data_IF_900172094788
#
_entry.id   IF_900172094788
#
_cell.length_a   1.000
_cell.length_b   1.000
_cell.length_c   1.000
_cell.angle_alpha   90.00
_cell.angle_beta   90.00
_cell.angle_gamma   90.00
#
_symmetry.space_group_name_H-M   'P 1'
#
loop_
_entity.id
_entity.type
_entity.pdbx_description
1 polymer ?
#
# COMPACT_ATOMS: atom_id res chain seq x y z
N UNK A 1 19.43 -17.03 -2.98
CA UNK A 1 18.60 -17.26 -3.83
C UNK A 1 18.75 -17.42 -5.38
N UNK A 2 18.70 -18.26 -6.59
CA UNK A 2 19.25 -17.61 -7.33
C UNK A 2 18.10 -16.27 -8.44
N UNK A 3 18.64 -15.84 -9.82
CA UNK A 3 17.72 -14.38 -10.46
C UNK A 3 16.57 -15.51 -10.87
N UNK A 4 16.96 -16.92 -11.40
CA UNK A 4 15.44 -17.29 -12.07
C UNK A 4 14.58 -17.75 -11.05
N UNK A 5 14.80 -18.43 -9.53
CA UNK A 5 14.17 -18.97 -8.44
C UNK A 5 13.05 -17.15 -7.91
N UNK A 6 14.01 -16.35 -7.90
CA UNK A 6 13.48 -14.66 -7.65
C UNK A 6 12.69 -14.37 -8.32
N UNK A 7 12.58 -14.73 -9.65
CA UNK A 7 11.88 -14.36 -10.91
C UNK A 7 10.40 -15.13 -11.00
N UNK A 8 10.24 -16.28 -10.92
CA UNK A 8 10.00 -17.72 -10.56
C UNK A 8 9.07 -17.15 -9.19
N UNK A 9 9.44 -16.57 -8.38
CA UNK A 9 8.58 -16.10 -6.78
C UNK A 9 7.44 -14.80 -7.52
N UNK A 10 8.39 -14.00 -8.31
CA UNK A 10 7.72 -12.78 -8.18
C UNK A 10 6.73 -13.24 -9.13
N UNK A 11 6.59 -13.93 -10.34
CA UNK A 11 5.63 -14.70 -11.38
C UNK A 11 4.73 -15.15 -10.74
N UNK A 12 4.80 -16.03 -9.72
CA UNK A 12 3.59 -16.92 -8.67
C UNK A 12 2.92 -15.84 -8.05
N UNK A 13 3.61 -15.08 -7.02
CA UNK A 13 2.85 -14.00 -6.46
C UNK A 13 1.95 -13.00 -7.35
N UNK A 14 2.56 -12.39 -7.83
CA UNK A 14 1.36 -11.51 -9.10
C UNK A 14 0.02 -12.51 -9.49
N UNK A 15 0.19 -14.01 -10.08
CA UNK A 15 -0.86 -14.68 -9.78
C UNK A 15 -1.48 -14.90 -9.14
N UNK A 16 -0.70 -15.27 -8.43
CA UNK A 16 -1.85 -15.26 -6.47
C UNK A 16 -2.59 -14.23 -6.38
N UNK A 17 -2.16 -12.92 -6.61
CA UNK A 17 -3.09 -11.77 -6.29
C UNK A 17 -3.87 -11.70 -6.91
N UNK A 18 -3.88 -12.08 -8.23
CA UNK A 18 -5.00 -12.26 -9.39
C UNK A 18 -6.05 -13.40 -9.65
N UNK A 19 -5.58 -14.35 -8.33
CA UNK A 19 -6.57 -15.66 -8.24
C UNK A 19 -7.97 -15.18 -8.00
N UNK A 20 -9.06 -16.07 -7.49
CA UNK A 20 -10.26 -15.78 -7.28
C UNK A 20 -10.34 -15.52 -5.12
N UNK A 21 -9.33 -16.45 -5.39
CA UNK A 21 -8.33 -16.95 -3.12
C UNK A 21 -8.25 -15.11 -3.04
N UNK A 22 -7.13 -14.37 -4.12
CA UNK A 22 -6.68 -13.53 -3.65
C UNK A 22 -7.29 -12.42 -4.01
N UNK A 23 -8.54 -12.80 -4.97
CA UNK A 23 -9.88 -11.47 -4.89
C UNK A 23 -10.77 -11.36 -3.58
N UNK A 24 -10.99 -12.30 -3.03
CA UNK A 24 -11.80 -12.43 -1.74
C UNK A 24 -10.74 -11.46 -0.51
N UNK A 25 -9.55 -11.95 -0.50
CA UNK A 25 -8.81 -11.87 0.55
C UNK A 25 -8.97 -10.12 0.18
N UNK A 26 -8.36 -9.65 -1.12
CA UNK A 26 -8.38 -8.39 -1.27
C UNK A 26 -9.96 -7.51 -0.86
N UNK A 27 -10.88 -7.76 -1.86
CA UNK A 27 -11.90 -7.48 -0.75
C UNK A 27 -12.59 -7.64 0.31
N UNK A 28 -12.06 -8.39 1.05
CA UNK A 28 -12.04 -8.37 2.47
C UNK A 28 -11.19 -7.46 2.97
N UNK A 29 -10.59 -7.68 2.85
CA UNK A 29 -9.69 -6.28 3.62
C UNK A 29 -9.12 -5.15 3.09
N UNK A 30 -9.86 -4.36 1.97
CA UNK A 30 -10.41 -3.27 1.59
C UNK A 30 -11.61 -3.04 2.25
N UNK A 31 -12.42 -3.51 2.61
CA UNK A 31 -13.78 -3.52 3.70
C UNK A 31 -13.30 -3.13 5.13
N UNK A 32 -12.37 -3.87 5.11
CA UNK A 32 -12.17 -3.05 6.71
C UNK A 32 -11.01 -2.04 6.66
N UNK A 33 -10.59 -1.91 5.89
CA UNK A 33 -9.61 -0.86 5.53
C UNK A 33 -10.47 0.86 5.49
N UNK A 34 -11.69 0.18 4.66
CA UNK A 34 -12.70 1.64 4.59
C UNK A 34 -13.36 1.71 5.57
N UNK A 35 -13.37 0.87 6.51
CA UNK A 35 -14.52 0.78 8.42
C UNK A 35 -13.30 1.44 8.60
N UNK A 36 -12.18 1.22 8.82
CA UNK A 36 -11.24 2.15 10.02
C UNK A 36 -11.35 3.60 9.64
N UNK A 37 -11.18 3.44 8.04
CA UNK A 37 -10.52 4.75 7.41
C UNK A 37 -12.12 5.89 7.95
N UNK A 38 -13.06 5.23 7.60
CA UNK A 38 -14.60 6.35 8.06
C UNK A 38 -14.81 6.50 9.25
N UNK A 39 -14.50 5.28 10.44
CA UNK A 39 -14.30 6.00 11.65
C UNK A 39 -13.35 6.95 11.89
N UNK A 40 -11.63 6.56 11.20
CA UNK A 40 -10.99 7.58 11.27
C UNK A 40 -11.54 9.09 11.32
N UNK A 41 -12.17 9.38 9.95
CA UNK A 41 -12.98 10.58 9.61
C UNK A 41 -13.98 11.19 10.44
N UNK A 42 -14.65 10.19 10.91
CA UNK A 42 -15.90 10.43 11.71
C UNK A 42 -15.19 10.90 13.21
N UNK A 43 -14.33 10.06 13.68
CA UNK A 43 -13.35 10.65 14.89
C UNK A 43 -12.64 11.98 15.13
N UNK A 44 -12.10 12.17 14.01
CA UNK A 44 -11.52 13.29 13.89
C UNK A 44 -11.98 14.46 12.95
N UNK A 45 -13.21 14.24 12.67
CA UNK A 45 -13.91 15.35 12.25
C UNK A 45 -13.45 15.72 10.65
N UNK A 46 -13.21 14.94 10.12
CA UNK A 46 -11.93 15.25 8.75
C UNK A 46 -13.60 15.16 7.72
N UNK A 47 -13.35 16.49 6.93
CA UNK A 47 -14.49 16.30 5.61
C UNK A 47 -13.34 15.72 4.53
N UNK A 48 -12.20 16.26 3.98
CA UNK A 48 -11.72 15.67 3.02
C UNK A 48 -10.97 14.88 3.35
N UNK A 49 -10.55 12.83 2.16
CA UNK A 49 -10.05 12.23 2.24
C UNK A 49 -8.61 12.48 2.54
N UNK A 50 -7.86 13.64 1.14
CA UNK A 50 -6.47 13.72 1.29
C UNK A 50 -6.18 14.06 2.87
N UNK A 51 -7.22 14.32 4.07
CA UNK A 51 -6.58 14.85 5.13
C UNK A 51 -5.88 13.40 6.18
N UNK A 52 -6.21 12.45 5.32
CA UNK A 52 -5.70 11.05 6.03
C UNK A 52 -4.69 10.84 5.47
N UNK A 53 -3.31 10.84 6.22
CA UNK A 53 -2.33 10.23 5.83
C UNK A 53 -2.41 8.51 5.69
N UNK A 54 -1.71 7.91 5.21
CA UNK A 54 -1.48 6.44 5.10
C UNK A 54 -0.42 6.01 5.05
N UNK A 55 0.07 5.04 5.63
CA UNK A 55 1.66 4.41 5.13
C UNK A 55 1.68 3.06 5.45
N UNK A 56 1.88 2.64 3.68
CA UNK A 56 1.65 1.08 3.80
C UNK A 56 2.90 0.35 3.20
N UNK A 57 3.78 -0.23 4.52
CA UNK A 57 4.90 -0.73 4.43
C UNK A 57 4.76 -2.18 3.90
N UNK A 58 5.77 -2.35 2.89
CA UNK A 58 5.47 -3.40 2.21
C UNK A 58 4.75 -3.89 1.38
N UNK A 59 4.78 -2.23 0.62
CA UNK A 59 3.51 -2.29 -0.42
C UNK A 59 3.19 -3.34 -1.43
N UNK A 60 4.56 -3.98 -2.27
CA UNK A 60 4.27 -4.41 -2.52
C UNK A 60 4.28 -4.02 -4.63
N UNK A 61 3.55 -4.22 -5.09
CA UNK A 61 3.21 -3.63 -6.51
C UNK A 61 1.62 -2.82 -6.34
N UNK A 62 1.61 -2.50 -5.06
CA UNK A 62 0.48 -1.14 -4.69
C UNK A 62 -0.62 -1.79 -5.03
N UNK A 63 -0.76 -2.82 -4.44
CA UNK A 63 -1.86 -3.36 -4.67
C UNK A 63 -3.21 -2.89 -3.88
N UNK A 64 -3.10 -2.27 -2.52
CA UNK A 64 -3.74 -0.97 -1.67
C UNK A 64 -3.68 -0.07 -1.64
N UNK A 65 -2.19 0.61 -1.70
CA UNK A 65 -1.38 1.93 -2.10
C UNK A 65 -2.50 2.09 -3.33
N UNK A 66 -2.66 1.96 -4.23
CA UNK A 66 -2.67 2.61 -5.39
C UNK A 66 -4.46 2.68 -5.14
N UNK A 67 -5.42 1.40 -5.26
CA UNK A 67 -6.77 1.92 -5.26
C UNK A 67 -6.98 2.67 -3.89
N UNK A 68 -6.35 3.05 -2.87
CA UNK A 68 -6.66 4.22 -1.85
C UNK A 68 -5.78 5.84 -2.72
N UNK A 69 -5.30 5.70 -2.82
CA UNK A 69 -4.56 6.69 -3.43
C UNK A 69 -5.46 7.59 -4.54
N UNK A 70 -6.21 6.46 -5.31
CA UNK A 70 -7.05 7.12 -6.50
C UNK A 70 -8.87 7.16 -5.90
N UNK A 71 -8.89 6.80 -4.46
CA UNK A 71 -10.09 7.35 -4.01
C UNK A 71 -9.66 8.58 -3.28
N UNK A 72 -8.81 8.98 -3.06
CA UNK A 72 -7.90 10.52 -2.69
C UNK A 72 -7.45 10.64 -1.12
N UNK A 73 -6.87 9.45 -0.88
CA UNK A 73 -6.26 9.25 0.78
C UNK A 73 -5.04 9.90 -0.12
N UNK A 74 -4.30 10.49 1.58
CA UNK A 74 -2.53 10.96 1.42
C UNK A 74 -1.85 9.74 1.42
N UNK A 75 -1.53 8.77 0.27
CA UNK A 75 -0.46 7.55 0.60
C UNK A 75 0.92 7.29 0.48
N UNK A 76 1.18 6.96 1.74
CA UNK A 76 2.73 6.85 1.28
C UNK A 76 3.82 5.25 1.36
N UNK A 77 4.16 5.06 0.35
CA UNK A 77 4.59 3.08 0.24
C UNK A 77 5.81 3.53 0.59
N UNK A 78 6.23 2.58 1.26
CA UNK A 78 7.65 1.60 1.01
C UNK A 78 7.65 0.23 0.58
N UNK A 79 8.38 0.07 -0.25
CA UNK A 79 8.67 -1.30 -0.69
C UNK A 79 10.51 -1.52 -0.76
N UNK A 80 10.97 -2.78 -0.14
CA UNK A 80 12.09 -3.03 -0.33
C UNK A 80 12.61 -3.41 -1.73
N UNK A 81 11.82 -4.12 -2.60
CA UNK A 81 12.34 -4.83 -3.70
C UNK A 81 12.14 -3.71 -4.76
N UNK A 82 12.88 -2.99 -5.29
CA UNK A 82 13.30 -2.33 -6.63
C UNK A 82 12.13 -2.86 -7.90
N UNK A 83 12.41 -4.01 -7.80
CA UNK A 83 11.35 -4.53 -9.16
C UNK A 83 9.81 -4.55 -8.81
N UNK A 84 9.21 -4.46 -7.62
CA UNK A 84 7.84 -3.82 -7.02
C UNK A 84 7.96 -2.57 -6.98
N UNK A 85 8.74 -2.22 -6.63
CA UNK A 85 8.48 -0.50 -6.60
C UNK A 85 8.53 0.39 -8.13
N UNK A 86 9.32 -0.04 -8.58
CA UNK A 86 9.24 0.33 -10.22
C UNK A 86 7.75 -0.16 -10.90
N UNK A 87 7.33 -1.05 -10.69
CA UNK A 87 5.64 -1.52 -11.25
C UNK A 87 4.57 -0.38 -10.27
N UNK A 88 4.92 -0.48 -8.96
CA UNK A 88 3.99 0.23 -8.12
C UNK A 88 3.84 2.15 -8.46
N UNK A 89 4.95 2.56 -9.03
CA UNK A 89 5.41 3.73 -9.94
C UNK A 89 4.77 3.67 -11.19
N UNK A 90 4.77 2.76 -11.78
CA UNK A 90 4.29 2.98 -13.10
C UNK A 90 2.48 2.95 -13.00
N UNK A 91 2.26 2.25 -12.00
CA UNK A 91 0.72 2.00 -11.89
C UNK A 91 -0.10 3.75 -11.37
N UNK A 92 0.59 4.14 -10.41
CA UNK A 92 -0.10 5.57 -10.19
C UNK A 92 1.01 6.75 -9.48
N UNK A 93 1.12 7.82 -9.90
CA UNK A 93 1.80 8.74 -9.83
C UNK A 93 1.01 9.45 -8.27
N UNK A 94 0.06 9.24 -7.76
CA UNK A 94 -0.74 9.64 -6.97
C UNK A 94 -0.16 8.57 -5.36
N UNK A 95 0.78 7.95 -5.47
CA UNK A 95 1.33 7.28 -4.82
C UNK A 95 2.87 8.00 -4.04
N UNK A 96 3.21 8.14 -2.79
CA UNK A 96 4.51 8.68 -2.92
C UNK A 96 5.01 7.63 -2.34
N UNK A 97 5.74 6.60 -3.03
CA UNK A 97 6.62 5.60 -3.50
C UNK A 97 8.20 5.71 -2.81
N UNK A 98 8.90 4.91 -2.13
CA UNK A 98 10.41 4.96 -1.66
C UNK A 98 10.71 3.65 -1.41
N UNK A 99 11.66 3.70 -1.83
CA UNK A 99 12.93 2.43 -1.65
C UNK A 99 12.97 2.11 0.42
N UNK A 100 12.34 0.92 0.76
CA UNK A 100 12.94 0.72 2.46
C UNK A 100 11.75 -0.50 2.74
N UNK A 101 12.16 -0.67 4.02
CA UNK A 101 11.64 -1.25 4.89
C UNK A 101 11.08 -0.83 6.16
N UNK A 102 10.57 -1.55 7.51
CA UNK A 102 9.74 -1.19 8.39
C UNK A 102 10.84 -0.44 9.06
N UNK A 103 12.41 -0.73 8.63
CA UNK A 103 13.04 -0.11 10.03
C UNK A 103 13.65 1.37 9.71
N UNK A 104 13.37 1.81 8.40
CA UNK A 104 13.52 2.96 7.91
C UNK A 104 12.04 3.97 8.68
N UNK A 105 11.42 3.70 9.35
CA UNK A 105 9.92 4.06 9.76
C UNK A 105 10.96 5.87 10.50
N UNK A 106 12.24 5.67 10.81
CA UNK A 106 12.61 6.74 11.39
C UNK A 106 12.79 7.73 10.81
N UNK A 107 12.83 7.53 9.26
CA UNK A 107 12.23 8.72 8.49
C UNK A 107 11.10 9.50 8.85
N UNK A 108 10.54 9.19 9.04
CA UNK A 108 8.89 9.77 9.54
C UNK A 108 9.24 10.12 10.56
N UNK A 109 8.24 11.56 10.94
CA UNK A 109 8.01 11.73 12.38
C UNK A 109 7.06 10.76 12.49
N UNK A 110 7.25 10.80 14.37
CA UNK A 110 5.96 10.27 15.27
C UNK A 110 4.80 10.85 15.00
N UNK A 111 3.56 10.23 14.84
CA UNK A 111 1.97 10.87 14.49
C UNK A 111 1.84 11.24 13.10
N UNK A 112 2.87 11.03 11.74
CA UNK A 112 2.77 11.73 10.60
C UNK A 112 1.91 10.63 9.59
N UNK A 113 1.41 9.61 10.57
CA UNK A 113 0.54 8.82 9.43
C UNK A 113 -0.56 8.37 10.59
N UNK A 114 -2.10 8.21 10.02
CA UNK A 114 -3.13 8.12 10.49
C UNK A 114 -3.14 6.80 10.42
N UNK A 115 -3.08 6.11 9.65
CA UNK A 115 -2.76 4.50 9.68
C UNK A 115 -1.58 3.72 8.92
N UNK A 116 -1.19 2.47 9.08
CA UNK A 116 -0.27 1.92 9.09
C UNK A 116 -0.52 0.60 8.36
#
# INVERSE_FOLDING_TARGET
MTELEEYYNKFNEEKRLNSRHGRVEFITSMKYIHDCLGSLMNEKQLDLRSQIKILDVGAGIGRYSVPLAEEGYDVTALELVKHNLGRLKQKSDKVRAYQGNATKLKKFGNDEFDLT
#
